data_IF_070836632268
#
_entry.id   IF_070836632268
#
_cell.length_a   1.000
_cell.length_b   1.000
_cell.length_c   1.000
_cell.angle_alpha   90.00
_cell.angle_beta   90.00
_cell.angle_gamma   90.00
#
_symmetry.space_group_name_H-M   'P 1'
#
loop_
_entity.id
_entity.type
_entity.pdbx_description
1 polymer ?
#
# COMPACT_ATOMS: atom_id res chain seq x y z
N UNK A 1 55.88 23.43 26.82
CA UNK A 1 54.87 23.71 25.98
C UNK A 1 54.55 23.01 25.03
N UNK A 2 54.98 21.67 24.97
CA UNK A 2 55.14 20.38 24.04
C UNK A 2 53.60 19.45 24.10
N UNK A 3 53.54 19.34 25.61
CA UNK A 3 52.36 18.29 26.49
C UNK A 3 51.29 18.86 25.97
N UNK A 4 50.61 19.74 26.08
CA UNK A 4 49.05 20.52 26.35
C UNK A 4 48.76 20.49 24.42
N UNK A 5 49.71 20.56 23.66
CA UNK A 5 48.90 20.45 21.90
C UNK A 5 49.02 19.00 21.47
N UNK A 6 49.17 17.85 22.20
CA UNK A 6 49.04 16.75 21.87
C UNK A 6 47.38 16.10 22.44
N UNK A 7 47.30 16.61 23.21
CA UNK A 7 45.66 16.63 24.29
C UNK A 7 45.01 17.31 23.50
N UNK A 8 44.72 18.34 22.85
CA UNK A 8 43.58 19.27 21.74
C UNK A 8 43.31 18.84 20.69
N UNK A 9 44.77 18.19 19.90
CA UNK A 9 44.55 17.78 18.75
C UNK A 9 43.75 16.00 18.93
N UNK A 10 44.27 15.24 20.03
CA UNK A 10 43.36 14.04 20.13
C UNK A 10 42.03 14.58 20.48
N UNK A 11 41.21 15.72 20.99
CA UNK A 11 40.24 15.56 21.60
C UNK A 11 39.49 16.08 20.31
N UNK A 12 39.99 16.72 19.24
CA UNK A 12 39.46 17.11 18.10
C UNK A 12 38.81 16.01 17.44
N UNK A 13 39.66 14.79 17.29
CA UNK A 13 39.33 13.58 16.34
C UNK A 13 38.77 13.14 17.14
N UNK A 14 38.45 12.63 18.42
CA UNK A 14 37.26 11.84 19.11
C UNK A 14 35.95 12.08 18.60
N UNK A 15 35.79 13.98 18.77
CA UNK A 15 34.39 14.34 18.35
C UNK A 15 33.96 14.07 16.79
N UNK A 16 35.13 13.73 16.06
CA UNK A 16 34.69 13.29 14.67
C UNK A 16 33.99 12.13 14.36
N UNK A 17 34.14 10.88 15.26
CA UNK A 17 33.35 9.54 15.17
C UNK A 17 32.01 9.44 15.54
N UNK A 18 31.51 10.98 16.42
CA UNK A 18 30.22 10.33 17.36
C UNK A 18 29.31 10.97 16.27
N UNK A 19 29.43 10.93 14.79
CA UNK A 19 28.30 11.94 13.46
C UNK A 19 28.13 10.47 12.45
N UNK A 20 28.41 9.04 12.73
CA UNK A 20 27.33 8.38 12.30
C UNK A 20 25.59 9.16 12.71
N UNK A 21 25.03 10.00 12.25
CA UNK A 21 23.99 10.70 12.47
C UNK A 21 22.76 10.03 11.97
N UNK A 22 22.02 9.55 12.84
CA UNK A 22 20.78 9.33 11.97
C UNK A 22 19.83 10.41 11.27
N UNK A 23 20.35 9.98 9.87
CA UNK A 23 19.45 11.18 9.20
C UNK A 23 18.75 10.31 8.83
N UNK A 24 17.51 11.55 9.29
CA UNK A 24 16.02 11.35 9.88
C UNK A 24 15.33 11.11 8.27
N UNK A 25 14.70 9.70 7.98
CA UNK A 25 14.00 9.44 6.93
C UNK A 25 13.56 10.48 6.05
N UNK A 26 14.19 10.52 4.81
CA UNK A 26 13.61 11.94 4.11
C UNK A 26 11.72 11.40 3.55
N UNK A 27 11.10 12.45 4.02
CA UNK A 27 9.74 12.16 4.16
C UNK A 27 8.75 12.49 2.49
N UNK A 28 9.91 12.91 1.81
CA UNK A 28 10.01 13.17 0.37
C UNK A 28 10.00 12.28 -0.96
N UNK A 29 11.03 10.59 -0.30
CA UNK A 29 11.33 9.69 -0.47
C UNK A 29 9.69 8.64 -1.13
N UNK A 30 8.78 8.64 -0.24
CA UNK A 30 7.57 8.19 -0.32
C UNK A 30 6.36 9.52 -1.34
N UNK A 31 6.25 8.91 -2.53
CA UNK A 31 5.43 9.66 -3.46
C UNK A 31 3.59 9.44 -3.61
N UNK A 32 3.36 8.19 -3.39
CA UNK A 32 2.09 7.88 -2.88
C UNK A 32 1.87 6.42 -2.64
N UNK A 33 0.29 5.74 -2.70
CA UNK A 33 -0.06 4.48 -3.44
C UNK A 33 -0.66 4.64 -4.19
N UNK A 34 -0.17 3.74 -4.90
CA UNK A 34 -1.13 3.61 -6.69
C UNK A 34 -2.10 2.50 -6.38
N UNK A 35 -3.21 2.17 -6.75
CA UNK A 35 -4.09 1.28 -6.69
C UNK A 35 -4.82 1.31 -8.09
N UNK A 36 -4.38 0.18 -8.65
CA UNK A 36 -4.72 -0.62 -9.92
C UNK A 36 -5.67 -1.62 -10.10
N UNK A 37 -6.80 -1.67 -10.66
CA UNK A 37 -7.41 -2.79 -10.88
C UNK A 37 -7.34 -3.92 -11.51
N UNK A 38 -6.45 -4.68 -11.18
CA UNK A 38 -5.59 -5.76 -11.49
C UNK A 38 -6.82 -6.63 -12.73
N UNK A 39 -7.92 -7.32 -12.01
CA UNK A 39 -8.71 -8.29 -13.05
C UNK A 39 -9.96 -7.97 -12.39
N UNK A 40 -11.09 -8.46 -13.60
CA UNK A 40 -12.46 -8.59 -12.97
C UNK A 40 -12.83 -10.22 -13.44
N UNK A 41 -13.25 -10.88 -12.62
CA UNK A 41 -13.64 -12.34 -12.81
C UNK A 41 -14.92 -12.18 -13.59
N UNK A 42 -14.96 -13.36 -14.27
CA UNK A 42 -16.26 -13.36 -15.57
C UNK A 42 -16.73 -14.75 -14.71
N UNK A 43 -18.16 -15.07 -15.32
CA UNK A 43 -19.10 -16.91 -15.28
C UNK A 43 -17.54 -17.68 -15.69
N UNK A 44 -16.88 -18.42 -16.62
CA UNK A 44 -15.92 -18.76 -16.80
C UNK A 44 -14.78 -18.65 -15.66
N UNK A 45 -14.31 -17.79 -15.02
CA UNK A 45 -13.63 -17.75 -14.02
C UNK A 45 -14.29 -18.46 -12.50
N UNK A 46 -15.46 -18.16 -12.35
CA UNK A 46 -16.43 -18.54 -11.36
C UNK A 46 -16.59 -20.07 -11.21
N UNK A 47 -17.09 -20.17 -12.33
CA UNK A 47 -17.18 -21.74 -12.48
C UNK A 47 -16.24 -22.54 -12.63
N UNK A 48 -14.86 -22.20 -12.45
CA UNK A 48 -13.83 -23.22 -12.17
C UNK A 48 -13.54 -23.34 -11.03
N UNK A 49 -13.53 -24.79 -10.54
CA UNK A 49 -13.80 -25.50 -8.97
C UNK A 49 -12.26 -25.79 -8.91
N UNK A 50 -11.18 -25.66 -9.74
CA UNK A 50 -9.92 -26.34 -9.58
C UNK A 50 -8.91 -25.28 -8.77
N UNK A 51 -8.80 -25.16 -7.03
CA UNK A 51 -8.28 -24.32 -6.57
C UNK A 51 -9.25 -23.63 -6.03
N UNK A 52 -10.36 -23.27 -6.09
CA UNK A 52 -11.63 -22.76 -5.07
C UNK A 52 -12.90 -22.82 -5.29
N UNK A 53 -13.43 -23.06 -5.02
CA UNK A 53 -15.29 -22.64 -4.97
C UNK A 53 -15.91 -21.17 -4.73
N UNK A 54 -15.11 -20.49 -4.57
CA UNK A 54 -15.28 -19.25 -3.36
C UNK A 54 -14.76 -18.00 -4.38
N UNK A 55 -14.69 -18.09 -5.56
CA UNK A 55 -14.63 -17.03 -6.61
C UNK A 55 -16.13 -16.53 -7.36
N UNK A 56 -16.74 -15.53 -6.82
CA UNK A 56 -17.84 -15.05 -7.72
C UNK A 56 -17.16 -14.22 -9.45
N UNK A 57 -18.45 -14.34 -10.01
CA UNK A 57 -18.54 -13.67 -11.22
C UNK A 57 -18.52 -12.20 -10.80
N UNK A 58 -17.70 -11.21 -11.04
CA UNK A 58 -17.54 -10.01 -10.72
C UNK A 58 -16.67 -9.32 -10.21
N UNK A 59 -15.77 -10.53 -9.50
CA UNK A 59 -15.15 -10.08 -8.16
C UNK A 59 -13.70 -9.37 -9.10
N UNK A 60 -13.25 -8.07 -7.85
CA UNK A 60 -12.24 -7.48 -8.47
C UNK A 60 -10.72 -7.56 -7.86
N UNK A 61 -10.08 -7.84 -8.53
CA UNK A 61 -8.42 -8.12 -8.07
C UNK A 61 -7.85 -6.87 -8.33
N UNK A 62 -6.81 -6.04 -6.75
CA UNK A 62 -6.24 -4.80 -6.88
C UNK A 62 -4.95 -5.03 -6.60
N UNK A 63 -4.46 -4.46 -7.38
CA UNK A 63 -2.75 -4.73 -7.34
C UNK A 63 -2.48 -2.82 -6.12
N UNK A 64 -2.40 -2.84 -5.01
CA UNK A 64 -1.41 -1.94 -4.51
C UNK A 64 0.29 -1.68 -4.79
N UNK A 65 0.31 -0.39 -5.11
CA UNK A 65 1.78 -0.27 -5.05
C UNK A 65 2.32 0.44 -4.25
N UNK A 66 3.34 0.60 -3.61
CA UNK A 66 4.26 2.00 -2.77
C UNK A 66 4.94 2.33 -4.04
N UNK A 67 4.80 3.89 -3.92
CA UNK A 67 5.66 4.74 -5.53
C UNK A 67 6.29 5.68 -4.56
N UNK A 68 7.78 5.32 -5.21
CA UNK A 68 9.25 5.87 -4.33
C UNK A 68 9.41 6.65 -5.23
N UNK A 69 10.36 7.81 -4.55
CA UNK A 69 11.07 8.61 -5.61
C UNK A 69 12.33 7.61 -6.40
N UNK A 70 12.94 7.96 -7.36
CA UNK A 70 13.88 7.26 -7.48
C UNK A 70 15.21 6.71 -7.08
N UNK A 71 16.28 5.66 -6.83
CA UNK A 71 16.76 5.35 -5.88
C UNK A 71 16.38 5.57 -4.09
N UNK A 72 14.92 5.40 -3.91
CA UNK A 72 14.65 5.31 -2.43
C UNK A 72 14.17 3.81 -2.77
N UNK A 73 14.12 3.22 -1.51
CA UNK A 73 14.30 1.56 -0.87
C UNK A 73 13.09 1.65 0.09
N UNK A 74 12.14 0.86 0.07
CA UNK A 74 11.16 -0.04 0.52
C UNK A 74 11.97 -0.49 1.72
N UNK A 75 12.22 -0.30 2.86
CA UNK A 75 12.78 -0.91 4.34
C UNK A 75 11.63 -1.88 4.69
N UNK A 76 10.33 -1.37 5.14
CA UNK A 76 9.44 -2.43 6.01
C UNK A 76 7.90 -1.92 5.84
N UNK A 77 7.26 -2.72 5.89
CA UNK A 77 5.60 -2.17 5.92
C UNK A 77 4.89 -3.09 7.15
N UNK A 78 3.95 -2.07 7.84
CA UNK A 78 3.12 -3.01 9.10
C UNK A 78 2.78 -2.34 10.26
N UNK A 79 2.14 -2.57 10.72
CA UNK A 79 1.34 -2.06 12.29
C UNK A 79 2.42 -1.92 13.49
N UNK A 80 2.38 -0.81 13.85
CA UNK A 80 3.01 -0.42 15.12
C UNK A 80 2.66 0.10 16.56
N UNK A 81 2.74 0.24 17.48
CA UNK A 81 2.19 1.05 18.88
C UNK A 81 1.47 2.45 18.34
N UNK A 82 0.08 2.16 18.36
CA UNK A 82 -0.58 3.50 18.00
C UNK A 82 -0.87 4.02 16.22
N UNK A 83 -0.48 2.92 15.44
CA UNK A 83 0.11 2.99 14.19
C UNK A 83 -0.74 1.58 13.75
N UNK A 84 -1.78 1.24 13.83
CA UNK A 84 -2.03 -0.23 13.43
C UNK A 84 -2.16 -0.31 11.75
N UNK A 85 -1.74 -1.39 11.18
CA UNK A 85 -1.85 -1.91 10.16
C UNK A 85 -3.25 -2.38 9.98
N UNK A 86 -4.29 -2.26 9.17
CA UNK A 86 -5.87 -2.74 8.97
C UNK A 86 -5.91 -3.18 7.14
N UNK A 87 -6.16 -4.65 7.31
CA UNK A 87 -6.81 -5.38 6.17
C UNK A 87 -7.93 -5.45 6.16
N UNK A 88 -9.45 -4.97 5.02
CA UNK A 88 -10.42 -5.07 5.86
C UNK A 88 -11.03 -5.38 4.48
N UNK A 89 -12.39 -6.04 3.76
CA UNK A 89 -13.33 -6.09 2.88
C UNK A 89 -14.81 -5.85 3.00
N UNK A 90 -15.38 -5.82 2.41
CA UNK A 90 -17.02 -6.30 2.58
C UNK A 90 -17.27 -7.72 2.41
N UNK A 91 -16.75 -8.58 1.95
CA UNK A 91 -16.67 -9.92 1.60
C UNK A 91 -16.06 -10.62 1.99
N UNK A 92 -14.96 -11.65 1.63
CA UNK A 92 -13.78 -12.20 1.89
C UNK A 92 -12.69 -12.04 0.85
N UNK A 93 -11.12 -11.96 0.98
CA UNK A 93 -10.68 -11.92 0.29
C UNK A 93 -10.13 -13.53 -0.51
N UNK A 94 -10.30 -13.83 -1.59
CA UNK A 94 -10.32 -14.59 -2.54
C UNK A 94 -8.59 -15.15 -1.84
N UNK A 95 -9.07 -17.00 -1.73
CA UNK A 95 -7.87 -17.36 -1.55
C UNK A 95 -7.80 -19.01 -2.59
N UNK A 96 -7.13 -19.23 -2.91
CA UNK A 96 -6.61 -20.46 -3.88
C UNK A 96 -5.93 -21.33 -3.25
N UNK A 97 -7.13 -22.36 -2.68
CA UNK A 97 -6.70 -23.69 -1.75
C UNK A 97 -6.01 -24.52 -2.36
N UNK A 98 -5.58 -24.43 -3.29
CA UNK A 98 -4.54 -25.54 -4.00
C UNK A 98 -3.07 -24.98 -4.25
N UNK A 99 -2.75 -23.95 -4.75
CA UNK A 99 -1.70 -23.78 -5.38
C UNK A 99 -1.18 -21.83 -4.76
N UNK A 100 -2.69 -21.59 -4.03
CA UNK A 100 -2.18 -20.10 -3.38
C UNK A 100 -1.47 -19.87 -2.50
N UNK A 101 -0.95 -18.68 -1.97
CA UNK A 101 0.13 -18.63 -0.85
C UNK A 101 -0.25 -17.58 -0.34
N UNK A 102 0.24 -17.40 1.61
CA UNK A 102 -0.22 -16.05 2.16
C UNK A 102 1.02 -14.49 1.83
N UNK A 103 2.43 -15.32 0.95
CA UNK A 103 3.30 -14.80 0.16
C UNK A 103 3.07 -14.36 -1.17
N UNK A 104 2.91 -13.04 -1.94
CA UNK A 104 3.89 -13.70 -3.89
C UNK A 104 5.03 -14.34 -3.77
N UNK A 105 5.95 -13.94 -3.18
CA UNK A 105 7.13 -14.64 -3.12
C UNK A 105 7.06 -16.38 -2.92
N UNK A 106 6.05 -16.49 -2.23
CA UNK A 106 5.75 -18.07 -2.51
C UNK A 106 5.12 -19.11 -3.74
N UNK A 107 4.27 -17.90 -3.98
CA UNK A 107 3.56 -18.76 -5.39
C UNK A 107 4.84 -19.09 -6.50
N UNK A 108 4.83 -20.31 -6.71
CA UNK A 108 5.59 -20.95 -7.47
C UNK A 108 4.77 -20.25 -8.61
N UNK A 109 5.82 -20.07 -9.95
CA UNK A 109 5.61 -19.50 -11.67
C UNK A 109 5.23 -20.48 -12.00
N UNK A 110 5.31 -21.40 -12.37
CA UNK A 110 4.89 -22.83 -13.33
C UNK A 110 3.26 -22.74 -12.69
N UNK A 111 2.74 -22.34 -11.44
CA UNK A 111 1.18 -22.57 -11.40
C UNK A 111 0.34 -21.06 -12.05
N UNK A 112 1.25 -20.39 -12.45
CA UNK A 112 0.77 -19.09 -13.68
C UNK A 112 -0.39 -19.85 -14.29
N UNK A 113 -0.26 -20.85 -14.82
CA UNK A 113 -0.71 -21.18 -16.18
C UNK A 113 -1.93 -21.72 -15.66
N UNK A 114 -2.24 -22.08 -14.47
CA UNK A 114 -3.39 -23.21 -14.13
C UNK A 114 -4.18 -22.10 -13.41
N UNK A 115 -5.43 -22.66 -13.31
CA UNK A 115 -6.92 -22.33 -13.11
C UNK A 115 -6.98 -20.46 -12.05
N UNK A 116 -7.38 -20.48 -11.37
CA UNK A 116 -7.25 -19.18 -11.13
C UNK A 116 -6.22 -18.36 -10.32
N UNK A 117 -5.18 -19.22 -10.04
CA UNK A 117 -4.23 -19.01 -9.02
C UNK A 117 -3.39 -17.19 -9.21
N UNK A 118 -3.02 -16.79 -10.61
CA UNK A 118 -2.62 -15.79 -10.68
C UNK A 118 -3.72 -14.48 -10.18
N UNK A 119 -4.64 -14.39 -9.52
CA UNK A 119 -5.21 -13.80 -8.87
C UNK A 119 -5.50 -13.92 -7.50
N UNK A 120 -4.72 -14.90 -6.91
CA UNK A 120 -4.74 -15.19 -5.17
C UNK A 120 -4.83 -13.58 -4.62
N UNK A 121 -4.72 -13.94 -3.23
CA UNK A 121 -4.74 -12.50 -2.60
C UNK A 121 -3.37 -12.82 -1.89
N UNK A 122 -2.93 -11.97 -2.07
CA UNK A 122 -1.46 -11.90 -0.70
C UNK A 122 -0.24 -11.24 -0.43
N UNK A 123 0.39 -11.37 0.36
CA UNK A 123 1.19 -9.95 1.03
C UNK A 123 2.86 -9.90 -0.24
N UNK A 124 3.14 -9.06 0.01
CA UNK A 124 4.18 -8.75 -0.43
C UNK A 124 5.48 -7.26 -0.61
N UNK A 125 6.57 -7.53 -1.23
CA UNK A 125 7.56 -6.67 -0.88
C UNK A 125 8.54 -6.44 -2.55
N UNK A 126 7.24 -6.67 -3.21
CA UNK A 126 7.87 -6.81 -4.70
C UNK A 126 7.55 -8.02 -5.51
N UNK A 127 7.82 -9.12 -5.05
CA UNK A 127 7.22 -9.98 -5.57
C UNK A 127 6.18 -10.48 -5.79
N UNK A 128 5.80 -10.92 -7.02
CA UNK A 128 4.35 -11.77 -7.50
C UNK A 128 4.39 -13.52 -7.43
N UNK A 129 5.66 -13.88 -7.62
CA UNK A 129 5.53 -15.03 -7.62
C UNK A 129 7.40 -14.95 -7.05
N UNK A 130 7.58 -16.30 -7.06
CA UNK A 130 9.44 -16.52 -7.09
C UNK A 130 10.00 -16.58 -8.15
N UNK A 131 9.40 -16.42 -9.42
CA UNK A 131 10.38 -15.61 -10.31
C UNK A 131 10.26 -14.21 -11.40
N UNK A 132 8.63 -13.71 -10.24
CA UNK A 132 8.22 -12.17 -11.36
C UNK A 132 8.52 -11.37 -10.09
N UNK A 133 8.75 -10.55 -10.58
CA UNK A 133 8.59 -8.75 -9.57
C UNK A 133 7.05 -8.57 -9.98
N UNK A 134 6.16 -7.80 -9.70
CA UNK A 134 4.96 -7.30 -9.55
C UNK A 134 4.97 -6.00 -10.23
N UNK A 135 4.88 -5.39 -11.01
CA UNK A 135 4.47 -3.91 -12.02
C UNK A 135 3.17 -3.58 -12.39
N UNK A 136 3.21 -2.02 -12.52
CA UNK A 136 2.07 -1.91 -13.13
C UNK A 136 1.94 -2.57 -14.69
N UNK A 137 0.57 -2.77 -15.31
CA UNK A 137 0.28 -3.32 -16.13
C UNK A 137 0.73 -1.84 -17.49
N UNK A 138 1.05 -1.06 -17.01
CA UNK A 138 1.11 0.42 -18.12
C UNK A 138 2.81 0.22 -18.49
N UNK A 139 3.18 -0.84 -17.39
CA UNK A 139 4.84 -0.80 -17.36
C UNK A 139 5.22 -2.00 -18.04
N UNK A 140 4.68 -2.87 -18.18
CA UNK A 140 4.82 -4.27 -18.74
C UNK A 140 4.66 -3.84 -20.03
N UNK A 141 5.91 -4.47 -20.69
CA UNK A 141 6.25 -5.04 -21.95
C UNK A 141 6.18 -6.08 -22.86
N UNK A 142 6.52 -7.06 -21.37
CA UNK A 142 7.02 -8.74 -22.07
C UNK A 142 5.99 -9.55 -22.60
N UNK A 143 5.00 -9.04 -21.97
CA UNK A 143 3.69 -8.98 -22.49
C UNK A 143 2.95 -10.25 -20.98
N UNK A 144 2.49 -11.41 -21.93
CA UNK A 144 1.30 -12.30 -20.57
C UNK A 144 1.88 -13.60 -20.46
N UNK A 145 2.09 -13.93 -19.31
CA UNK A 145 2.33 -15.47 -19.02
C UNK A 145 1.17 -15.88 -18.05
N UNK A 146 0.20 -15.12 -18.49
CA UNK A 146 -1.04 -15.66 -17.54
C UNK A 146 -2.76 -15.10 -18.15
N UNK A 147 -3.42 -15.99 -17.66
CA UNK A 147 -4.69 -16.48 -18.62
C UNK A 147 -4.53 -16.28 -20.02
N UNK A 148 -5.68 -16.36 -20.57
CA UNK A 148 -6.04 -17.03 -22.10
C UNK A 148 -5.10 -18.00 -22.60
N UNK A 149 -4.85 -18.22 -23.53
CA UNK A 149 -3.81 -18.87 -24.08
C UNK A 149 -2.54 -19.73 -23.34
N UNK A 150 -2.11 -18.89 -22.34
CA UNK A 150 -1.21 -19.07 -20.95
C UNK A 150 -1.84 -20.04 -19.95
N UNK A 151 -3.44 -20.09 -20.14
CA UNK A 151 -4.06 -20.60 -19.26
C UNK A 151 -4.62 -21.92 -19.44
N UNK A 152 -4.84 -22.93 -18.32
CA UNK A 152 -4.92 -24.52 -18.70
C UNK A 152 -6.81 -24.64 -18.56
N UNK A 153 -7.39 -23.22 -18.45
CA UNK A 153 -9.13 -23.44 -18.43
C UNK A 153 -9.33 -24.33 -17.17
N UNK A 154 -8.93 -24.55 -16.39
CA UNK A 154 -9.15 -24.91 -14.66
C UNK A 154 -10.14 -26.48 -15.35
N UNK A 155 -11.19 -26.55 -14.40
CA UNK A 155 -11.43 -27.83 -14.04
C UNK A 155 -12.48 -27.91 -14.83
N UNK A 156 -13.03 -26.93 -15.99
CA UNK A 156 -13.96 -27.09 -16.94
C UNK A 156 -13.28 -27.07 -18.38
N UNK A 157 -11.92 -27.29 -18.37
CA UNK A 157 -10.76 -26.95 -19.81
C UNK A 157 -11.79 -26.05 -20.58
N UNK A 158 -11.62 -24.80 -19.63
CA UNK A 158 -12.53 -23.98 -20.91
C UNK A 158 -11.75 -23.28 -22.32
N UNK A 159 -12.24 -23.66 -23.38
CA UNK A 159 -11.36 -23.25 -24.92
C UNK A 159 -11.30 -21.81 -25.12
N UNK A 160 -9.88 -21.71 -24.95
CA UNK A 160 -8.83 -20.66 -25.08
C UNK A 160 -8.47 -19.98 -23.76
N UNK A 161 -8.37 -20.90 -22.38
CA UNK A 161 -8.25 -20.27 -21.42
C UNK A 161 -9.22 -19.61 -19.91
N UNK A 162 -9.04 -19.53 -18.95
CA UNK A 162 -9.20 -18.75 -18.13
C UNK A 162 -8.72 -17.22 -18.24
N UNK A 163 -9.30 -16.32 -17.43
CA UNK A 163 -8.30 -14.86 -16.90
C UNK A 163 -8.31 -14.03 -18.28
N UNK A 164 -9.98 -14.11 -19.00
CA UNK A 164 -9.91 -13.62 -20.01
C UNK A 164 -10.53 -12.60 -20.55
N UNK A 165 -11.26 -11.91 -19.68
CA UNK A 165 -11.95 -10.76 -19.01
C UNK A 165 -11.81 -9.52 -19.70
N UNK A 166 -12.66 -8.66 -20.42
CA UNK A 166 -12.28 -6.77 -21.16
C UNK A 166 -13.15 -6.36 -20.49
N UNK A 167 -12.98 -6.16 -18.88
CA UNK A 167 -13.68 -5.35 -18.61
C UNK A 167 -12.86 -3.77 -18.75
N UNK A 168 -13.53 -3.11 -18.85
CA UNK A 168 -12.65 -1.37 -19.59
C UNK A 168 -11.99 -1.14 -18.54
N UNK A 169 -12.62 -1.07 -17.60
CA UNK A 169 -11.95 -0.52 -15.85
C UNK A 169 -10.51 -0.90 -15.36
N UNK A 170 -10.42 -2.29 -15.95
CA UNK A 170 -9.15 -2.87 -15.73
C UNK A 170 -8.15 -1.98 -16.58
N UNK A 171 -8.33 -1.73 -18.04
CA UNK A 171 -7.26 -0.92 -18.49
C UNK A 171 -6.81 -2.00 -19.32
N UNK A 172 -5.47 -2.50 -19.57
CA UNK A 172 -5.05 -3.61 -20.19
C UNK A 172 -5.53 -4.71 -19.60
N UNK A 173 -5.68 -5.60 -20.75
CA UNK A 173 -6.62 -6.83 -20.77
C UNK A 173 -5.11 -7.73 -19.87
N UNK A 174 -5.64 -8.85 -19.18
CA UNK A 174 -4.33 -9.68 -18.23
C UNK A 174 -3.79 -10.76 -19.46
N UNK A 175 -4.19 -11.50 -20.23
CA UNK A 175 -3.49 -12.06 -21.12
C UNK A 175 -2.77 -10.95 -22.42
N UNK A 176 -2.84 -10.04 -22.13
CA UNK A 176 -1.75 -8.78 -23.14
C UNK A 176 -0.73 -8.03 -22.27
N UNK A 177 -0.80 -8.14 -21.04
CA UNK A 177 -0.03 -7.42 -20.46
C UNK A 177 -0.06 -7.49 -18.34
N UNK A 178 0.48 -8.32 -18.15
CA UNK A 178 -0.11 -9.59 -16.96
C UNK A 178 0.51 -8.70 -15.89
N UNK A 179 1.42 -7.92 -15.77
CA UNK A 179 2.03 -6.88 -15.09
C UNK A 179 3.72 -7.82 -14.26
N UNK A 180 4.06 -8.89 -14.80
CA UNK A 180 4.98 -9.48 -14.14
C UNK A 180 6.33 -9.32 -15.02
N UNK A 181 6.95 -8.67 -14.41
CA UNK A 181 8.13 -8.57 -14.97
C UNK A 181 9.34 -9.67 -14.60
N UNK A 182 9.63 -10.77 -15.38
CA UNK A 182 10.67 -11.75 -15.43
C UNK A 182 11.77 -11.37 -14.57
N UNK A 183 12.07 -12.06 -12.95
CA UNK A 183 13.78 -11.76 -12.66
C UNK A 183 13.31 -12.63 -11.10
N UNK A 184 14.18 -12.16 -10.15
CA UNK A 184 14.39 -13.44 -9.04
C UNK A 184 14.01 -12.36 -7.84
N UNK A 185 12.61 -11.81 -7.12
CA UNK A 185 12.21 -10.98 -6.06
C UNK A 185 13.28 -11.91 -5.16
N UNK A 186 13.36 -11.31 -4.09
CA UNK A 186 13.64 -11.35 -2.43
C UNK A 186 12.39 -12.05 -1.86
N UNK A 187 12.67 -13.08 -1.26
CA UNK A 187 11.44 -13.81 -0.49
C UNK A 187 11.39 -12.39 0.60
N UNK A 188 10.42 -12.98 1.86
CA UNK A 188 9.45 -11.97 2.67
C UNK A 188 10.86 -12.64 4.02
N UNK A 189 10.85 -11.38 4.87
CA UNK A 189 10.83 -11.64 6.25
C UNK A 189 9.59 -10.91 7.08
N UNK A 190 9.02 -11.42 8.00
CA UNK A 190 7.90 -11.10 8.85
C UNK A 190 8.00 -11.36 9.73
N UNK A 191 7.81 -10.57 11.17
CA UNK A 191 7.93 -10.20 12.59
C UNK A 191 6.68 -9.77 13.41
N UNK A 192 5.99 -10.60 14.39
CA UNK A 192 5.01 -10.61 14.77
C UNK A 192 3.80 -11.74 14.43
N UNK A 193 2.24 -11.06 14.84
CA UNK A 193 1.74 -12.35 14.22
C UNK A 193 1.06 -12.08 12.67
N UNK A 194 1.33 -12.72 11.46
CA UNK A 194 1.40 -12.73 10.44
C UNK A 194 -0.31 -12.75 10.35
N UNK A 195 -0.90 -11.87 9.13
CA UNK A 195 -2.26 -12.25 8.97
C UNK A 195 -2.65 -14.13 8.33
N UNK A 196 -3.43 -14.76 8.69
CA UNK A 196 -3.97 -15.38 7.94
C UNK A 196 -5.46 -15.41 6.74
N UNK A 197 -5.89 -14.31 6.98
CA UNK A 197 -7.24 -13.86 6.21
C UNK A 197 -6.83 -13.86 4.44
N UNK A 198 -5.49 -14.43 4.09
CA UNK A 198 -5.22 -14.33 2.71
C UNK A 198 -4.67 -16.08 2.36
N UNK A 199 -5.16 -16.75 2.92
CA UNK A 199 -4.89 -18.24 3.44
C UNK A 199 -5.63 -19.47 3.86
N UNK A 200 -6.94 -18.74 4.02
CA UNK A 200 -8.04 -19.27 4.68
C UNK A 200 -9.38 -18.83 3.92
N UNK A 201 -9.92 -19.87 4.36
CA UNK A 201 -11.32 -19.54 3.68
C UNK A 201 -11.96 -18.33 4.86
N UNK A 202 -13.16 -17.26 3.83
CA UNK A 202 -13.67 -16.45 4.62
C UNK A 202 -12.90 -15.32 5.25
N UNK A 203 -11.22 -15.55 5.05
CA UNK A 203 -10.79 -14.44 5.90
C UNK A 203 -11.12 -13.31 5.41
N UNK A 204 -11.31 -11.78 6.04
CA UNK A 204 -12.35 -10.67 5.90
C UNK A 204 -11.51 -9.70 6.28
N UNK A 205 -10.80 -9.75 7.70
CA UNK A 205 -10.58 -8.86 8.32
C UNK A 205 -9.37 -9.09 9.12
N UNK A 206 -8.05 -8.09 9.33
CA UNK A 206 -7.15 -8.34 10.20
C UNK A 206 -6.70 -6.83 10.40
N UNK A 207 -6.09 -7.00 11.79
CA UNK A 207 -5.91 -5.35 12.43
C UNK A 207 -4.77 -5.48 13.49
N UNK A 208 -3.17 -4.94 13.20
CA UNK A 208 -2.32 -5.30 14.19
C UNK A 208 -1.43 -3.83 14.32
N UNK A 209 -0.92 -3.96 15.71
CA UNK A 209 0.13 -2.87 16.13
C UNK A 209 1.11 -3.62 16.38
N UNK A 210 1.54 -4.42 16.21
CA UNK A 210 2.78 -5.35 16.06
C UNK A 210 2.68 -6.77 15.13
N UNK A 211 2.87 -5.99 14.50
CA UNK A 211 2.95 -7.40 12.83
C UNK A 211 3.94 -6.06 11.37
N UNK A 212 4.24 -6.73 11.04
CA UNK A 212 5.25 -6.48 9.89
C UNK A 212 6.16 -7.28 9.11
N UNK A 213 6.35 -6.23 7.97
CA UNK A 213 7.31 -7.59 6.95
C UNK A 213 8.13 -6.39 5.97
N UNK A 214 9.23 -6.98 5.32
CA UNK A 214 9.94 -6.65 4.56
C UNK A 214 10.47 -7.57 3.48
N UNK A 215 10.90 -6.80 2.36
CA UNK A 215 11.88 -7.86 1.77
C UNK A 215 13.01 -8.85 2.78
N UNK A 216 13.23 -9.92 2.43
CA UNK A 216 14.07 -10.70 2.98
C UNK A 216 15.88 -10.01 3.09
N UNK A 217 15.75 -9.25 2.50
CA UNK A 217 17.30 -8.98 1.91
C UNK A 217 17.64 -7.61 2.61
N UNK A 218 15.94 -6.69 3.22
CA UNK A 218 15.65 -5.15 3.40
C UNK A 218 16.09 -4.59 1.86
N UNK A 219 15.29 -3.84 2.30
CA UNK A 219 15.71 -2.00 1.08
C UNK A 219 15.48 -2.46 0.01
N UNK A 220 14.22 -2.98 -0.59
CA UNK A 220 13.56 -3.32 -2.06
C UNK A 220 13.22 -2.02 -3.02
N UNK A 221 14.13 -2.14 -3.58
CA UNK A 221 14.01 -0.70 -4.70
C UNK A 221 13.07 -1.37 -5.80
N UNK A 222 11.82 -0.72 -6.42
CA UNK A 222 11.34 -1.19 -7.26
C UNK A 222 11.79 -1.50 -9.15
N UNK A 223 11.50 -2.71 -9.64
CA UNK A 223 12.41 -3.08 -10.72
C UNK A 223 12.54 -2.23 -12.11
N UNK A 224 11.34 -1.56 -11.98
CA UNK A 224 11.26 -0.17 -13.68
C UNK A 224 11.57 1.08 -12.64
N UNK A 225 11.87 2.25 -13.73
CA UNK A 225 12.42 3.38 -13.17
C UNK A 225 11.20 4.14 -12.37
N UNK A 226 9.79 3.87 -12.63
CA UNK A 226 8.94 4.61 -11.73
C UNK A 226 9.51 4.07 -10.19
N UNK A 227 10.10 3.08 -9.99
CA UNK A 227 10.13 2.63 -8.20
C UNK A 227 8.95 2.13 -7.24
N UNK A 228 8.10 1.42 -8.54
CA UNK A 228 6.77 1.22 -7.34
C UNK A 228 6.96 -0.35 -7.01
N UNK A 229 6.18 -0.45 -5.93
CA UNK A 229 6.73 -1.64 -5.36
C UNK A 229 5.32 -2.35 -4.81
N UNK A 230 5.12 -3.57 -5.37
CA UNK A 230 3.74 -4.38 -5.07
C UNK A 230 3.90 -4.47 -3.35
N UNK A 231 2.75 -4.06 -3.35
CA UNK A 231 2.67 -4.36 -1.72
C UNK A 231 1.22 -5.52 -1.60
N UNK A 232 0.78 -5.75 -2.45
CA UNK A 232 -0.86 -6.47 -2.51
C UNK A 232 -1.66 -7.17 -3.33
N UNK A 233 -1.97 -8.29 -4.22
CA UNK A 233 -3.26 -8.21 -5.11
C UNK A 233 -4.15 -8.62 -3.71
N UNK A 234 -5.44 -7.70 -4.22
CA UNK A 234 -6.89 -8.00 -3.21
C UNK A 234 -8.37 -7.97 -3.77
N UNK A 235 -8.86 -8.84 -3.56
CA UNK A 235 -10.33 -8.21 -4.26
C UNK A 235 -11.57 -7.73 -3.15
N UNK A 236 -12.05 -6.95 -4.33
CA UNK A 236 -13.42 -6.09 -3.25
C UNK A 236 -13.02 -5.03 -2.50
N UNK A 237 -13.72 -3.81 -2.89
CA UNK A 237 -13.88 -2.46 -2.17
C UNK A 237 -13.05 -2.19 -1.14
N UNK A 238 -12.00 -1.27 -1.33
CA UNK A 238 -11.28 -1.16 0.18
C UNK A 238 -11.40 0.40 0.52
N UNK A 239 -11.25 0.60 1.77
CA UNK A 239 -10.90 1.90 2.05
C UNK A 239 -9.60 1.89 2.92
N UNK A 240 -8.48 2.33 2.50
CA UNK A 240 -7.15 2.36 2.60
C UNK A 240 -7.00 3.39 4.09
N UNK A 241 -7.29 3.92 5.42
CA UNK A 241 -7.27 4.78 5.87
C UNK A 241 -5.54 5.11 6.49
N UNK A 242 -4.97 5.96 5.38
CA UNK A 242 -3.62 6.77 5.61
C UNK A 242 -3.67 7.82 5.92
N UNK A 243 -3.50 7.99 6.92
CA UNK A 243 -3.69 9.24 7.94
C UNK A 243 -2.09 9.78 7.99
N UNK A 244 -1.58 10.72 7.86
CA UNK A 244 -0.26 11.13 8.23
C UNK A 244 -0.19 11.57 9.60
N UNK A 245 0.97 11.44 10.57
CA UNK A 245 1.55 11.84 11.58
C UNK A 245 2.88 13.00 11.70
N UNK A 246 2.86 14.13 12.17
CA UNK A 246 3.65 14.84 12.01
C UNK A 246 4.30 14.77 13.90
N UNK A 247 5.38 13.18 14.22
CA UNK A 247 6.04 13.26 15.75
C UNK A 247 6.84 14.59 16.27
N UNK A 248 6.22 14.88 17.31
CA UNK A 248 6.45 15.95 18.03
C UNK A 248 7.22 16.60 18.29
N UNK A 249 7.18 18.08 18.80
CA UNK A 249 8.20 19.00 19.06
C UNK A 249 7.80 19.65 20.10
N UNK A 250 8.86 19.74 21.52
CA UNK A 250 8.26 19.74 23.01
C UNK A 250 8.44 21.87 23.28
N UNK A 251 7.75 22.16 23.65
CA UNK A 251 7.48 23.42 23.92
C UNK A 251 7.88 24.50 24.56
N UNK A 252 8.52 25.85 23.29
CA UNK A 252 9.13 26.71 23.28
C UNK A 252 8.87 27.55 22.45
N UNK A 253 8.17 28.70 22.23
CA UNK A 253 7.96 30.35 21.84
C UNK A 253 8.80 30.41 20.72
N UNK A 254 7.85 30.38 19.14
CA UNK A 254 8.58 31.10 18.61
C UNK A 254 7.10 32.15 17.86
N UNK A 255 7.47 33.09 17.34
CA UNK A 255 6.76 34.45 17.32
C UNK A 255 5.70 34.55 15.75
N UNK A 256 5.08 35.02 15.53
CA UNK A 256 3.75 34.99 14.88
C UNK A 256 4.62 36.21 13.17
N UNK A 257 4.99 35.31 12.09
CA UNK A 257 5.15 36.00 11.07
C UNK A 257 3.91 35.95 10.38
N UNK A 258 3.44 36.72 9.71
CA UNK A 258 2.20 36.77 8.55
C UNK A 258 2.77 36.86 7.31
N UNK A 259 2.51 35.92 6.38
CA UNK A 259 2.09 36.18 5.23
C UNK A 259 0.92 36.32 4.76
N UNK A 260 0.90 37.20 4.03
CA UNK A 260 0.16 38.09 3.22
C UNK A 260 0.38 36.91 2.04
N UNK A 261 -0.83 36.81 1.02
CA UNK A 261 -1.07 36.35 -0.07
C UNK A 261 -2.21 37.64 -0.86
N UNK A 262 -1.49 37.44 -2.34
CA UNK A 262 -2.26 38.55 -2.90
C UNK A 262 -3.69 38.00 -3.36
N UNK A 263 -4.88 38.51 -3.81
CA UNK A 263 -6.42 37.99 -4.19
C UNK A 263 -5.77 38.30 -5.91
N UNK A 264 -6.79 37.12 -6.29
CA UNK A 264 -7.72 37.29 -7.60
C UNK A 264 -8.53 35.68 -7.81
N UNK A 265 -9.77 35.82 -7.85
CA UNK A 265 -10.57 35.03 -7.95
C UNK A 265 -11.10 33.76 -7.27
N UNK A 266 -12.62 33.93 -6.73
CA UNK A 266 -13.34 33.14 -5.88
C UNK A 266 -14.61 32.76 -6.33
N UNK A 267 -15.02 31.71 -6.06
CA UNK A 267 -16.20 31.49 -6.04
C UNK A 267 -16.83 30.77 -4.32
N UNK A 268 -17.91 31.43 -4.39
CA UNK A 268 -18.12 31.03 -2.92
C UNK A 268 -19.55 29.94 -3.28
N UNK A 269 -19.30 28.91 -2.01
CA UNK A 269 -20.75 28.46 -2.06
C UNK A 269 -21.07 27.80 -0.19
N UNK A 270 -21.93 28.01 0.12
CA UNK A 270 -22.37 27.95 1.72
C UNK A 270 -23.47 26.77 1.73
N UNK A 271 -23.67 25.39 2.45
CA UNK A 271 -24.78 25.24 3.23
C UNK A 271 -25.45 26.00 4.38
N UNK A 272 -26.28 26.32 4.30
CA UNK A 272 -27.18 27.08 5.29
C UNK A 272 -27.87 26.43 6.15
N UNK A 273 -28.15 25.51 7.90
CA UNK A 273 -29.12 25.33 8.55
C UNK A 273 -29.39 26.09 9.66
N UNK A 274 -30.49 26.74 9.82
CA UNK A 274 -30.39 27.83 10.63
C UNK A 274 -31.16 27.62 12.00
N UNK A 275 -31.63 28.60 12.59
CA UNK A 275 -32.06 28.95 13.93
C UNK A 275 -31.34 29.45 14.86
N UNK A 276 -31.08 30.67 15.60
CA UNK A 276 -30.89 31.64 16.56
C UNK A 276 -31.97 30.96 17.44
N UNK A 277 -31.30 30.85 18.97
CA UNK A 277 -32.54 31.13 20.35
C UNK A 277 -31.35 30.74 21.71
N UNK A 278 -30.91 31.66 22.04
CA UNK A 278 -31.08 32.98 22.43
C UNK A 278 -30.69 33.16 23.97
N UNK A 279 -29.61 32.94 24.54
CA UNK A 279 -29.66 33.40 26.42
C UNK A 279 -28.09 33.38 26.57
N UNK A 280 -27.81 34.12 27.64
CA UNK A 280 -26.13 34.70 27.80
C UNK A 280 -25.86 34.25 28.89
N UNK A 281 -24.63 34.03 29.24
CA UNK A 281 -23.40 33.99 30.83
C UNK A 281 -23.02 33.75 30.78
N UNK A 282 -21.37 34.29 30.54
CA UNK A 282 -20.22 33.87 31.77
C UNK A 282 -19.45 32.86 32.05
N UNK A 283 -18.40 33.33 30.62
CA UNK A 283 -16.56 32.66 31.45
C UNK A 283 -15.89 30.96 31.12
N UNK A 284 -14.89 31.05 31.04
CA UNK A 284 -14.42 30.33 29.76
C UNK A 284 -14.39 28.88 29.50
N UNK A 285 -14.36 28.46 28.65
CA UNK A 285 -14.23 27.12 28.37
C UNK A 285 -13.71 26.70 26.77
N UNK A 286 -12.48 25.97 26.84
CA UNK A 286 -10.96 25.77 25.52
C UNK A 286 -11.48 26.22 24.29
N UNK A 287 -11.40 27.33 23.37
CA UNK A 287 -11.66 26.83 21.97
C UNK A 287 -10.69 26.80 20.83
N UNK A 288 -10.74 25.01 20.92
CA UNK A 288 -9.78 24.38 20.37
C UNK A 288 -9.79 25.39 18.55
N UNK A 289 -9.03 25.86 18.37
CA UNK A 289 -8.65 26.52 16.83
C UNK A 289 -8.26 25.44 15.79
N UNK A 290 -9.49 25.22 15.05
CA UNK A 290 -9.76 24.20 14.27
C UNK A 290 -9.40 25.18 12.31
N UNK A 291 -7.76 24.78 12.29
CA UNK A 291 -7.33 25.65 10.96
C UNK A 291 -7.68 24.18 9.46
N UNK A 292 -7.48 24.65 8.69
CA UNK A 292 -8.55 23.82 7.37
C UNK A 292 -6.98 23.20 6.97
N UNK A 293 -7.80 21.83 6.86
CA UNK A 293 -6.90 20.60 5.60
C UNK A 293 -7.60 20.81 4.43
N UNK A 294 -7.03 20.73 3.39
CA UNK A 294 -7.25 20.60 2.08
C UNK A 294 -7.64 19.64 1.75
N UNK A 295 -8.69 19.14 1.28
CA UNK A 295 -9.59 18.07 0.87
C UNK A 295 -9.53 17.55 -0.89
N UNK A 296 -8.56 16.16 -1.24
CA UNK A 296 -8.97 15.79 -2.23
C UNK A 296 -10.62 14.66 -2.16
N UNK A 297 -11.02 15.14 -3.45
CA UNK A 297 -12.55 14.15 -2.83
C UNK A 297 -12.42 13.17 -4.19
N UNK A 298 -12.71 11.68 -3.72
CA UNK A 298 -13.45 11.16 -4.83
C UNK A 298 -14.43 10.72 -4.58
N UNK A 299 -15.02 10.62 -5.01
CA UNK A 299 -16.98 10.39 -4.19
C UNK A 299 -17.49 9.29 -5.01
N UNK A 300 -17.76 7.96 -4.25
CA UNK A 300 -19.31 7.51 -4.50
C UNK A 300 -19.66 7.37 -3.31
N UNK A 301 -20.92 7.01 -3.31
CA UNK A 301 -21.96 7.92 -2.46
C UNK A 301 -22.33 7.24 -0.96
N UNK A 302 -22.54 8.58 -0.22
CA UNK A 302 -23.27 8.34 1.32
C UNK A 302 -22.36 7.54 2.01
N UNK A 303 -21.81 7.75 3.28
CA UNK A 303 -21.81 7.45 4.75
C UNK A 303 -23.08 8.18 5.43
N UNK A 304 -23.23 8.09 6.88
CA UNK A 304 -23.35 8.68 8.03
C UNK A 304 -22.28 8.35 8.82
N UNK A 305 -22.40 9.62 10.09
CA UNK A 305 -20.86 10.36 10.88
C UNK A 305 -20.30 9.22 11.88
N UNK A 306 -19.58 9.39 12.39
CA UNK A 306 -18.82 9.24 13.26
C UNK A 306 -17.90 8.09 13.56
N UNK A 307 -16.69 8.00 13.62
CA UNK A 307 -15.53 7.22 14.34
C UNK A 307 -14.04 7.57 13.89
N UNK A 308 -13.08 7.62 14.51
CA UNK A 308 -11.66 7.46 14.92
C UNK A 308 -10.88 7.75 13.38
N UNK A 309 -9.35 7.92 14.30
CA UNK A 309 -8.32 8.41 13.36
C UNK A 309 -7.34 7.52 13.50
N UNK A 310 -6.44 6.77 12.49
CA UNK A 310 -5.07 6.32 12.78
C UNK A 310 -4.42 5.93 11.93
N UNK A 311 -2.96 6.21 11.67
CA UNK A 311 -1.88 6.44 10.73
C UNK A 311 -0.97 5.25 10.81
N UNK A 312 0.05 5.26 9.50
CA UNK A 312 0.45 4.33 9.37
C UNK A 312 2.39 4.62 8.67
N UNK A 313 3.11 3.93 9.50
CA UNK A 313 4.76 4.56 9.55
C UNK A 313 5.56 3.61 8.21
N UNK A 314 6.40 4.23 7.84
CA UNK A 314 7.37 4.01 6.80
C UNK A 314 8.45 4.21 6.83
N UNK A 315 9.96 3.59 7.03
CA UNK A 315 11.24 4.41 7.04
C UNK A 315 11.75 3.75 5.47
N UNK A 316 12.30 5.22 5.23
CA UNK A 316 13.11 5.24 3.69
C UNK A 316 14.63 5.59 4.13
N UNK A 317 15.55 4.91 2.98
CA UNK A 317 16.71 5.42 2.82
C UNK A 317 17.11 5.60 1.97
N UNK A 318 17.86 6.43 1.54
CA UNK A 318 18.67 6.85 0.67
C UNK A 318 20.06 7.02 1.15
N UNK A 319 20.76 6.73 0.03
CA UNK A 319 22.26 6.26 -0.15
C UNK A 319 22.80 7.98 -0.83
#
# INVERSE_FOLDING_TARGET
>A
MSRTLSLLASLALLTQQARAQYTPPDPSGFEGIQVERYYVSDVNDAADEDGSSDLAAGEVTYRVFVDLKEGYKLITVGGFVNHNITFNTTTSFFYNDDRGESWGSDINDIHLEKNTVAIDSWLSAGASTDAYWGIPKDEDTDGSVVGGSNNDGGSNSVPGGLLVNDDPMTGIRLDTADGLLAGTPPGILSVGVAPTIFNEYGGAAYTSDNFAWSSGIGNVEGPTPSNKIPDRPVHHRWRVHLLPQRVGAHPGQFGMRRCELPRDHGVLCYPGSGRHLGRRLQHPEQVHASHPLLQFRATADRLPRRAGWTCLAWNTLRR
#
